data_IF_854150758979
#
_entry.id   IF_854150758979
#
_cell.length_a   1.000
_cell.length_b   1.000
_cell.length_c   1.000
_cell.angle_alpha   90.00
_cell.angle_beta   90.00
_cell.angle_gamma   90.00
#
_symmetry.space_group_name_H-M   'P 1'
#
loop_
_entity.id
_entity.type
_entity.pdbx_description
1 polymer ?
#
# COMPACT_ATOMS: atom_id res chain seq x y z
N UNK A 1 -16.75 -10.02 2.66
CA UNK A 1 -16.62 -10.14 0.99
C UNK A 1 -14.90 -9.89 0.82
N UNK A 2 -14.25 -10.70 0.76
CA UNK A 2 -12.80 -9.84 0.04
C UNK A 2 -12.68 -8.71 -0.54
N UNK A 3 -12.51 -7.63 -0.75
CA UNK A 3 -12.53 -6.64 -1.72
C UNK A 3 -11.23 -6.70 -2.94
N UNK A 4 -11.36 -7.66 -3.78
CA UNK A 4 -10.31 -8.56 -4.36
C UNK A 4 -9.97 -7.29 -5.58
N UNK A 5 -11.31 -6.73 -6.20
CA UNK A 5 -11.21 -5.18 -7.43
C UNK A 5 -10.63 -4.30 -6.57
N UNK A 6 -10.82 -4.07 -5.85
CA UNK A 6 -10.08 -2.47 -5.22
C UNK A 6 -8.62 -2.82 -4.20
N UNK A 7 -8.77 -3.97 -4.35
CA UNK A 7 -7.01 -4.35 -4.00
C UNK A 7 -6.22 -4.25 -5.15
N UNK A 8 -6.79 -4.59 -6.23
CA UNK A 8 -5.85 -5.12 -7.72
C UNK A 8 -5.76 -3.36 -8.04
N UNK A 9 -6.99 -2.71 -8.11
CA UNK A 9 -7.23 -1.25 -8.39
C UNK A 9 -5.86 -0.37 -8.05
N UNK A 10 -6.02 -0.57 -6.35
CA UNK A 10 -4.99 0.21 -5.69
C UNK A 10 -3.48 -0.43 -5.82
N UNK A 11 -2.94 -1.76 -6.10
CA UNK A 11 -1.66 -2.39 -6.18
C UNK A 11 -1.04 -1.59 -7.93
N UNK A 12 -2.27 -1.81 -8.82
CA UNK A 12 -2.06 -1.43 -9.84
C UNK A 12 -1.37 0.16 -10.11
N UNK A 13 -1.43 1.10 -9.01
CA UNK A 13 -1.63 2.70 -8.97
C UNK A 13 -0.47 2.91 -8.39
N UNK A 14 0.13 2.39 -6.71
CA UNK A 14 1.29 1.47 -6.50
C UNK A 14 2.03 1.18 -7.45
N UNK A 15 1.91 0.20 -8.37
CA UNK A 15 3.23 0.04 -9.10
C UNK A 15 3.25 0.83 -10.59
N UNK A 16 2.44 2.20 -10.75
CA UNK A 16 2.65 3.28 -11.63
C UNK A 16 3.55 4.57 -10.94
N UNK A 17 3.00 4.59 -9.45
CA UNK A 17 3.57 5.06 -9.04
C UNK A 17 4.93 5.63 -8.51
N UNK A 18 5.03 4.02 -8.22
CA UNK A 18 7.11 3.78 -8.07
C UNK A 18 7.62 3.85 -9.27
N UNK A 19 7.27 3.78 -10.40
CA UNK A 19 7.68 3.88 -11.68
C UNK A 19 7.95 5.55 -12.12
N UNK A 20 7.20 6.12 -11.96
CA UNK A 20 6.86 7.61 -11.83
C UNK A 20 8.42 7.70 -10.82
N UNK A 21 8.48 7.36 -9.85
CA UNK A 21 9.24 8.06 -8.74
C UNK A 21 10.69 7.58 -9.15
N UNK A 22 10.89 6.44 -9.91
CA UNK A 22 12.49 6.38 -10.75
C UNK A 22 12.75 6.94 -11.77
N UNK A 23 11.16 7.64 -12.39
CA UNK A 23 12.01 8.71 -13.57
C UNK A 23 11.98 10.02 -13.02
N UNK A 24 10.91 10.47 -12.07
CA UNK A 24 11.64 11.80 -11.75
C UNK A 24 12.99 11.58 -10.75
N UNK A 25 13.34 10.37 -10.28
CA UNK A 25 15.01 10.12 -9.67
C UNK A 25 15.97 10.38 -10.79
N UNK A 26 15.48 9.81 -11.97
CA UNK A 26 16.88 9.59 -13.28
C UNK A 26 16.76 11.26 -13.48
N UNK A 27 15.84 11.71 -13.53
CA UNK A 27 15.88 13.54 -14.28
C UNK A 27 16.03 14.38 -12.96
N UNK A 28 16.40 13.92 -11.84
CA UNK A 28 17.07 15.01 -10.61
C UNK A 28 16.37 15.51 -9.86
N UNK A 29 14.55 14.87 -9.76
CA UNK A 29 13.04 15.95 -9.59
C UNK A 29 13.16 15.00 -8.31
N UNK A 30 14.15 15.45 -7.29
CA UNK A 30 14.27 14.34 -6.25
C UNK A 30 12.79 14.75 -5.38
N UNK A 31 12.62 15.49 -4.91
CA UNK A 31 11.04 16.02 -4.13
C UNK A 31 10.16 15.25 -5.02
N UNK A 32 9.51 15.60 -6.24
CA UNK A 32 9.18 14.48 -6.89
C UNK A 32 9.27 12.77 -6.48
N UNK A 33 10.39 12.56 -6.81
CA UNK A 33 11.13 11.14 -6.85
C UNK A 33 10.83 10.87 -4.73
N UNK A 34 10.71 11.64 -3.93
CA UNK A 34 10.41 11.12 -2.40
C UNK A 34 8.65 10.92 -2.59
N UNK A 35 8.11 11.91 -3.22
CA UNK A 35 6.58 12.13 -2.94
C UNK A 35 5.67 11.32 -3.57
N UNK A 36 6.32 10.36 -4.86
CA UNK A 36 5.74 9.06 -5.82
C UNK A 36 5.96 7.83 -5.02
N UNK A 37 7.43 8.40 -4.15
CA UNK A 37 7.62 7.15 -3.38
C UNK A 37 6.58 6.63 -2.25
N UNK A 38 6.56 7.77 -1.40
CA UNK A 38 5.74 7.88 -0.09
C UNK A 38 4.09 7.35 -0.77
N UNK A 39 3.78 8.06 -1.92
CA UNK A 39 2.28 7.20 -2.39
C UNK A 39 2.49 5.94 -2.81
N UNK A 40 3.27 5.49 -3.54
CA UNK A 40 3.63 4.38 -3.75
C UNK A 40 3.51 3.34 -2.68
N UNK A 41 4.11 3.60 -1.59
CA UNK A 41 3.79 2.93 -0.44
C UNK A 41 3.07 3.11 0.38
N UNK A 42 1.55 4.25 0.12
CA UNK A 42 0.32 4.55 1.02
C UNK A 42 -0.44 3.87 -0.05
N UNK A 43 -0.53 3.34 -0.71
CA UNK A 43 -1.15 3.02 -2.03
C UNK A 43 -1.50 1.45 -1.99
N UNK A 44 -0.01 0.98 -1.68
CA UNK A 44 0.49 -1.15 -1.78
C UNK A 44 -0.15 -1.30 -0.48
N UNK A 45 -0.18 -0.53 0.76
CA UNK A 45 -0.92 -0.86 2.27
C UNK A 45 -1.91 -0.84 1.77
N UNK A 46 -2.91 0.32 1.68
CA UNK A 46 -4.36 0.00 1.02
C UNK A 46 -4.82 -1.13 0.60
N UNK A 47 -4.36 -1.38 -0.70
CA UNK A 47 -4.44 -2.91 -1.39
C UNK A 47 -4.42 -3.90 -0.44
N UNK A 48 -3.13 -4.23 0.18
CA UNK A 48 -3.41 -5.12 1.05
C UNK A 48 -4.47 -5.39 2.15
N UNK A 49 -4.74 -4.11 2.54
CA UNK A 49 -6.13 -3.65 4.02
C UNK A 49 -7.35 -4.31 2.80
N UNK A 50 -7.29 -3.87 1.89
CA UNK A 50 -8.76 -4.17 0.69
C UNK A 50 -8.66 -5.54 0.44
N UNK A 51 -7.67 -6.55 0.19
CA UNK A 51 -7.75 -7.47 0.15
C UNK A 51 -8.30 -8.48 1.66
N UNK A 52 -7.51 -8.11 2.84
CA UNK A 52 -8.23 -8.41 4.05
C UNK A 52 -9.54 -8.01 4.60
N UNK A 53 -10.31 -7.19 3.12
CA UNK A 53 -11.81 -7.18 3.69
C UNK A 53 -11.89 -5.55 4.15
N UNK A 54 -11.20 -5.28 4.04
CA UNK A 54 -11.49 -3.48 4.87
C UNK A 54 -11.92 -2.96 3.69
N UNK A 55 -12.78 -2.23 4.25
CA UNK A 55 -13.52 -1.01 3.77
C UNK A 55 -13.35 0.45 4.03
N UNK A 56 -13.54 1.56 3.32
CA UNK A 56 -13.61 3.12 3.32
C UNK A 56 -12.28 3.56 4.11
N UNK A 57 -11.16 3.20 3.89
CA UNK A 57 -9.54 3.20 5.12
C UNK A 57 -9.35 5.26 4.51
N UNK A 58 -9.78 5.62 5.64
CA UNK A 58 -9.78 7.25 5.27
C UNK A 58 -8.75 7.96 5.89
N UNK A 59 -8.05 6.71 6.17
CA UNK A 59 -6.68 7.51 6.56
C UNK A 59 -5.50 7.60 5.24
N UNK A 60 -4.54 8.63 5.00
CA UNK A 60 -3.29 9.28 4.42
C UNK A 60 -1.99 8.67 5.09
N UNK A 61 -2.10 8.66 6.65
CA UNK A 61 -1.00 8.00 7.24
C UNK A 61 -0.12 6.74 7.06
N UNK A 62 0.98 6.75 6.21
CA UNK A 62 1.10 5.71 5.74
C UNK A 62 1.81 4.67 7.12
N UNK A 63 2.05 5.33 7.96
CA UNK A 63 2.34 4.75 9.82
C UNK A 63 1.38 4.49 10.28
N UNK A 64 0.18 4.88 9.64
CA UNK A 64 -1.74 4.49 10.56
C UNK A 64 -1.93 3.08 9.97
N UNK A 65 -1.25 2.96 7.91
CA UNK A 65 -1.77 1.63 7.46
C UNK A 65 -0.81 0.83 7.90
N UNK A 66 0.29 1.19 8.42
CA UNK A 66 1.36 0.09 8.57
C UNK A 66 1.08 -0.62 9.92
N UNK A 67 0.55 -0.12 10.74
CA UNK A 67 0.08 -0.63 11.76
C UNK A 67 -1.18 -1.47 11.90
N UNK A 68 -2.19 -0.48 11.31
CA UNK A 68 -3.19 -1.61 10.67
C UNK A 68 -2.78 -3.02 10.15
N UNK A 69 -2.07 -2.94 9.13
CA UNK A 69 -1.66 -4.15 7.92
C UNK A 69 -1.20 -4.78 9.05
N UNK A 70 0.05 -4.92 10.05
CA UNK A 70 0.83 -5.63 11.26
C UNK A 70 0.03 -6.27 12.09
N UNK A 71 -0.79 -5.83 12.75
CA UNK A 71 -2.36 -6.23 13.46
C UNK A 71 -2.60 -7.34 12.70
N UNK A 72 -3.13 -7.17 11.59
CA UNK A 72 -3.82 -8.16 10.50
C UNK A 72 -2.77 -9.37 9.72
N UNK A 73 -1.42 -9.15 9.96
CA UNK A 73 -1.11 -10.17 9.59
C UNK A 73 -0.56 -10.89 10.82
N UNK A 74 -0.99 -10.98 12.02
CA UNK A 74 -0.36 -11.72 13.27
C UNK A 74 -1.89 -12.62 13.52
N UNK A 75 -2.51 -12.15 13.06
CA UNK A 75 -3.89 -13.12 12.53
C UNK A 75 -3.75 -14.08 12.02
N UNK A 76 -2.77 -14.53 11.29
CA UNK A 76 -2.50 -15.06 10.02
C UNK A 76 -1.27 -16.06 10.93
N UNK A 77 -0.51 -15.38 12.29
CA UNK A 77 0.52 -16.27 12.67
C UNK A 77 -0.36 -17.64 13.52
N UNK A 78 -1.51 -17.51 14.18
CA UNK A 78 -2.08 -18.56 14.90
C UNK A 78 -3.02 -19.41 14.20
N UNK A 79 -2.96 -19.64 12.40
CA UNK A 79 -3.34 -20.91 11.99
C UNK A 79 -1.58 -21.20 10.64
N UNK A 80 -0.32 -20.83 11.06
CA UNK A 80 0.62 -21.05 10.65
C UNK A 80 1.47 -22.29 12.13
N UNK A 81 0.48 -22.74 12.88
CA UNK A 81 1.34 -23.51 14.15
C UNK A 81 0.01 -24.88 13.90
N UNK A 82 0.41 -25.73 12.73
CA UNK A 82 -0.11 -26.94 12.65
C UNK A 82 0.61 -27.61 11.64
#
# INVERSE_FOLDING_TARGET
MLNTEEAIRWFKQAKADINSAKDSLKTSHYDWACFQAQQAGEKALKAFLYQKGFRALLTHSVRDLLNECGEHERDNLKIFNC
#
